data_IF_849339472207
#
_entry.id   IF_849339472207
#
_cell.length_a   1.000
_cell.length_b   1.000
_cell.length_c   1.000
_cell.angle_alpha   90.00
_cell.angle_beta   90.00
_cell.angle_gamma   90.00
#
_symmetry.space_group_name_H-M   'P 1'
#
loop_
_entity.id
_entity.type
_entity.pdbx_description
1 polymer ?
#
# COMPACT_ATOMS: atom_id res chain seq x y z
N UNK A 1 30.63 -44.87 46.79
CA UNK A 1 30.62 -43.31 46.39
C UNK A 1 30.33 -43.52 44.88
N UNK A 2 28.98 -42.85 44.91
CA UNK A 2 28.26 -43.24 43.83
C UNK A 2 28.04 -41.88 42.46
N UNK A 3 28.90 -41.44 41.31
CA UNK A 3 28.78 -40.49 40.79
C UNK A 3 27.94 -41.08 39.66
N UNK A 4 26.49 -39.83 39.45
CA UNK A 4 25.89 -39.34 38.49
C UNK A 4 25.87 -39.82 36.85
N UNK A 5 24.79 -40.66 36.63
CA UNK A 5 24.44 -40.50 35.01
C UNK A 5 24.60 -39.26 34.47
N UNK A 6 25.23 -39.51 33.15
CA UNK A 6 25.62 -38.83 32.13
C UNK A 6 23.80 -38.98 31.39
N UNK A 7 23.00 -38.18 30.89
CA UNK A 7 21.79 -37.85 30.69
C UNK A 7 22.53 -37.06 29.14
N UNK A 8 22.37 -37.84 27.76
CA UNK A 8 22.36 -37.09 26.69
C UNK A 8 20.92 -36.47 26.45
N UNK A 9 20.80 -34.90 26.71
CA UNK A 9 19.33 -34.73 26.28
C UNK A 9 19.86 -33.89 24.99
N UNK A 10 19.56 -34.74 23.87
CA UNK A 10 19.68 -34.06 22.57
C UNK A 10 18.30 -33.03 22.84
N UNK A 11 17.90 -31.97 22.59
CA UNK A 11 17.12 -30.97 22.45
C UNK A 11 17.19 -30.51 20.64
N UNK A 12 16.55 -31.06 20.06
CA UNK A 12 16.81 -30.85 18.27
C UNK A 12 16.48 -29.40 18.30
N UNK A 13 16.66 -28.50 17.42
CA UNK A 13 16.22 -27.97 16.18
C UNK A 13 14.59 -27.48 16.32
N UNK A 14 14.63 -25.98 16.97
CA UNK A 14 13.47 -25.19 17.02
C UNK A 14 13.85 -23.97 16.49
N UNK A 15 14.55 -23.80 14.96
CA UNK A 15 15.29 -22.80 14.68
C UNK A 15 13.80 -21.91 14.59
N UNK A 16 13.76 -21.05 15.78
CA UNK A 16 13.71 -19.42 15.92
C UNK A 16 14.04 -19.04 14.32
N UNK A 17 13.52 -19.10 12.90
CA UNK A 17 13.45 -18.14 11.94
C UNK A 17 12.31 -16.94 13.02
N UNK A 18 13.36 -16.37 13.88
CA UNK A 18 12.52 -14.87 13.26
C UNK A 18 12.03 -14.30 11.76
N UNK A 19 11.12 -15.01 11.62
CA UNK A 19 10.45 -14.76 9.98
C UNK A 19 10.86 -13.17 10.12
N UNK A 20 12.02 -12.45 9.19
CA UNK A 20 12.11 -11.13 8.83
C UNK A 20 10.81 -10.28 9.25
N UNK A 21 10.56 -9.71 10.38
CA UNK A 21 9.68 -8.12 10.40
C UNK A 21 10.61 -7.25 9.47
N UNK A 22 11.08 -7.70 8.62
CA UNK A 22 12.09 -6.82 8.09
C UNK A 22 11.17 -6.43 6.60
N UNK A 23 9.73 -6.90 6.46
CA UNK A 23 9.24 -5.96 6.19
C UNK A 23 8.89 -4.40 6.36
N UNK A 24 10.10 -3.74 6.19
CA UNK A 24 10.45 -3.06 6.52
C UNK A 24 9.37 -2.04 5.16
N UNK A 25 7.77 -2.27 5.55
CA UNK A 25 6.56 -1.42 4.70
C UNK A 25 7.20 0.12 4.36
N UNK A 26 7.87 0.33 3.51
CA UNK A 26 7.93 1.05 3.24
C UNK A 26 6.33 2.41 3.08
N UNK A 27 6.49 3.17 4.51
CA UNK A 27 5.43 3.51 5.03
C UNK A 27 5.75 5.15 4.87
N UNK A 28 5.86 5.68 3.17
CA UNK A 28 5.41 7.18 2.87
C UNK A 28 4.44 7.24 2.49
N UNK A 29 3.76 6.44 2.22
CA UNK A 29 2.54 6.11 1.02
C UNK A 29 1.31 5.50 1.39
N UNK A 30 0.34 5.52 0.67
CA UNK A 30 -1.22 5.08 0.56
C UNK A 30 -1.59 4.52 -0.63
N UNK A 31 -1.98 3.55 -0.88
CA UNK A 31 -2.52 3.03 -2.17
C UNK A 31 -3.73 3.14 -2.40
N UNK A 32 -4.98 3.55 -2.55
CA UNK A 32 -6.09 3.87 -2.56
C UNK A 32 -6.52 2.49 -4.27
N UNK A 33 -7.30 1.74 -4.18
CA UNK A 33 -8.06 1.13 -5.08
C UNK A 33 -9.52 1.59 -5.08
N UNK A 34 -9.81 2.25 -6.23
CA UNK A 34 -11.63 2.52 -6.70
C UNK A 34 -12.00 1.94 -7.32
N UNK A 35 -12.91 0.90 -7.19
CA UNK A 35 -13.90 0.01 -7.14
C UNK A 35 -14.66 -0.05 -9.04
N UNK A 36 -14.95 1.28 -9.32
CA UNK A 36 -15.79 1.62 -10.06
C UNK A 36 -14.85 3.11 -11.18
N UNK A 37 -13.33 2.59 -10.83
CA UNK A 37 -12.50 4.40 -11.88
C UNK A 37 -13.00 4.21 -12.50
N UNK A 38 -13.72 5.75 -13.03
CA UNK A 38 -13.69 6.67 -14.13
C UNK A 38 -12.71 7.32 -13.82
N UNK A 39 -12.79 8.35 -14.91
CA UNK A 39 -12.01 10.03 -15.30
C UNK A 39 -12.74 10.76 -14.06
N UNK A 40 -14.04 10.95 -14.08
CA UNK A 40 -14.85 11.80 -13.06
C UNK A 40 -14.41 11.36 -11.39
N UNK A 41 -14.47 10.44 -10.95
CA UNK A 41 -13.83 9.64 -9.79
C UNK A 41 -12.25 10.62 -9.46
N UNK A 42 -12.11 9.93 -10.43
CA UNK A 42 -10.40 10.60 -10.86
C UNK A 42 -10.16 11.72 -9.89
N UNK A 43 -10.96 12.89 -11.05
CA UNK A 43 -11.20 14.22 -11.12
C UNK A 43 -11.24 14.56 -8.96
N UNK A 44 -12.38 13.87 -8.83
CA UNK A 44 -12.98 14.13 -7.12
C UNK A 44 -11.67 13.78 -6.42
N UNK A 45 -11.04 12.45 -6.57
CA UNK A 45 -10.21 11.98 -5.77
C UNK A 45 -9.01 13.44 -6.07
N UNK A 46 -8.53 13.89 -6.69
CA UNK A 46 -7.50 14.99 -7.03
C UNK A 46 -8.19 16.42 -6.57
N UNK A 47 -9.71 16.72 -6.65
CA UNK A 47 -10.09 18.09 -6.00
C UNK A 47 -10.14 17.96 -4.12
N UNK A 48 -10.22 16.89 -4.23
CA UNK A 48 -10.66 16.36 -2.41
C UNK A 48 -9.00 16.59 -1.92
N UNK A 49 -7.41 16.18 -2.39
CA UNK A 49 -6.18 16.39 -2.53
C UNK A 49 -5.33 17.49 -2.54
N UNK A 50 -6.18 18.33 -3.58
CA UNK A 50 -5.58 19.16 -4.22
C UNK A 50 -4.43 20.11 -3.15
N UNK A 51 -5.95 21.03 -2.39
CA UNK A 51 -5.60 21.78 -1.25
C UNK A 51 -5.72 21.48 -0.05
N UNK A 52 -4.59 20.22 0.43
CA UNK A 52 -4.74 19.54 1.87
C UNK A 52 -3.52 19.81 2.32
N UNK A 53 -3.31 20.32 3.42
CA UNK A 53 -1.88 21.06 3.78
C UNK A 53 -1.25 19.76 4.17
N UNK A 54 -1.64 18.28 4.70
CA UNK A 54 -1.45 17.22 4.76
C UNK A 54 -0.54 16.08 3.97
N UNK A 55 -1.62 16.26 2.99
CA UNK A 55 -1.46 14.97 1.91
C UNK A 55 -1.43 15.32 0.61
N UNK A 56 -1.16 14.73 -0.26
CA UNK A 56 -1.16 14.71 -1.86
C UNK A 56 -1.11 13.38 -2.72
N UNK A 57 -1.83 13.79 -3.83
CA UNK A 57 -1.69 12.84 -4.87
C UNK A 57 -0.16 12.88 -5.21
N UNK A 58 0.28 11.67 -5.37
CA UNK A 58 1.58 11.72 -5.86
C UNK A 58 1.75 10.78 -7.39
N UNK A 59 0.81 9.67 -7.82
CA UNK A 59 0.44 9.07 -8.78
C UNK A 59 -1.07 8.31 -8.92
N UNK A 60 -1.39 8.26 -10.08
CA UNK A 60 -2.27 7.57 -10.49
C UNK A 60 -2.51 6.84 -11.72
N UNK A 61 -3.38 5.94 -11.62
CA UNK A 61 -3.46 5.16 -12.51
C UNK A 61 -4.36 4.38 -13.59
N UNK A 62 -4.95 4.97 -14.29
CA UNK A 62 -6.60 4.60 -14.68
C UNK A 62 -7.19 3.10 -14.89
N UNK A 63 -6.29 3.09 -16.09
CA UNK A 63 -6.34 1.75 -16.37
C UNK A 63 -6.17 0.63 -15.03
N UNK A 64 -5.88 0.57 -14.22
CA UNK A 64 -5.54 0.06 -12.94
C UNK A 64 -6.63 0.56 -11.90
N UNK A 65 -7.58 1.60 -11.74
CA UNK A 65 -8.55 2.18 -11.12
C UNK A 65 -7.36 2.63 -9.27
N UNK A 66 -6.12 3.10 -9.78
CA UNK A 66 -5.03 3.02 -8.27
C UNK A 66 -4.86 4.39 -8.45
N UNK A 67 -4.82 4.66 -7.01
CA UNK A 67 -4.15 6.57 -6.50
C UNK A 67 -3.11 5.98 -5.63
N UNK A 68 -2.29 6.65 -5.51
CA UNK A 68 -1.21 6.89 -4.67
C UNK A 68 -1.25 8.06 -3.96
N UNK A 69 -1.11 7.96 -2.70
CA UNK A 69 -1.27 9.37 -1.43
C UNK A 69 0.42 9.12 -1.20
N UNK A 70 0.93 10.58 -0.83
CA UNK A 70 2.01 10.76 0.09
C UNK A 70 1.72 11.88 1.17
N UNK A 71 2.01 11.79 2.47
CA UNK A 71 2.66 13.52 3.11
C UNK A 71 2.93 14.30 2.34
N UNK A 72 2.63 15.47 2.48
CA UNK A 72 3.27 16.29 2.12
C UNK A 72 4.83 16.59 2.83
N UNK A 73 5.78 17.12 2.08
CA UNK A 73 7.41 17.58 3.50
C UNK A 73 7.59 17.91 4.47
N UNK A 74 5.98 18.49 5.06
CA UNK A 74 5.81 19.37 6.12
C UNK A 74 4.65 19.22 6.76
N UNK A 75 4.24 17.96 6.44
CA UNK A 75 3.07 17.05 7.05
C UNK A 75 4.03 16.47 8.37
N UNK A 76 3.63 16.56 9.54
CA UNK A 76 4.00 15.19 10.64
C UNK A 76 3.27 14.36 11.00
N UNK A 77 2.35 14.08 9.84
CA UNK A 77 1.96 12.53 9.62
C UNK A 77 2.34 11.75 9.64
N UNK A 78 2.52 10.52 10.35
CA UNK A 78 2.67 8.81 10.03
C UNK A 78 1.86 8.37 9.05
N UNK A 79 2.28 7.48 7.69
CA UNK A 79 1.29 7.11 7.21
C UNK A 79 0.34 5.63 7.41
N UNK A 80 0.09 5.66 9.07
CA UNK A 80 -1.27 5.26 9.27
C UNK A 80 -1.89 6.23 9.67
N UNK A 81 -1.43 7.51 10.57
CA UNK A 81 -2.07 8.65 10.35
C UNK A 81 -2.96 9.30 9.13
N UNK A 82 -1.80 9.13 8.05
CA UNK A 82 -2.24 9.70 6.42
C UNK A 82 -3.44 8.61 6.07
N UNK A 83 -3.08 7.23 6.44
CA UNK A 83 -3.84 6.36 6.09
C UNK A 83 -5.66 6.23 6.47
N UNK A 84 -5.32 6.39 7.69
CA UNK A 84 -7.05 6.65 8.51
C UNK A 84 -7.48 8.31 8.15
N UNK A 85 -6.75 9.15 8.08
CA UNK A 85 -7.24 10.57 7.38
C UNK A 85 -7.85 10.74 6.24
N UNK A 86 -7.41 9.68 4.87
CA UNK A 86 -7.52 10.15 3.93
C UNK A 86 -8.89 8.94 3.85
N UNK A 87 -9.06 7.98 4.60
CA UNK A 87 -10.37 6.99 4.29
C UNK A 87 -11.04 7.64 5.01
N UNK A 88 -11.17 8.48 5.70
CA UNK A 88 -12.59 9.27 6.51
C UNK A 88 -12.67 10.39 5.54
N UNK A 89 -11.77 11.12 4.73
CA UNK A 89 -12.19 12.35 3.61
C UNK A 89 -12.57 11.41 2.47
N UNK A 90 -12.01 10.33 2.24
CA UNK A 90 -12.83 9.37 0.86
C UNK A 90 -14.30 9.16 1.25
N UNK A 91 -14.64 8.74 2.47
CA UNK A 91 -16.03 8.41 2.97
C UNK A 91 -16.76 9.62 2.98
N UNK A 92 -16.28 10.66 3.15
CA UNK A 92 -17.47 11.86 2.78
C UNK A 92 -17.52 12.26 1.47
N UNK A 93 -16.81 11.51 0.49
CA UNK A 93 -16.93 12.03 -0.92
C UNK A 93 -17.89 10.83 -1.29
N UNK A 94 -16.85 9.37 -1.15
CA UNK A 94 -16.84 8.18 -1.98
C UNK A 94 -18.11 7.36 -0.91
N UNK A 95 -18.19 6.07 -1.43
CA UNK A 95 -19.39 5.49 -0.71
C UNK A 95 -18.02 4.56 -0.14
N UNK A 96 -18.23 4.09 0.80
CA UNK A 96 -17.12 3.16 1.65
C UNK A 96 -17.25 1.79 0.16
N UNK A 97 -18.10 1.18 -0.27
CA UNK A 97 -17.65 0.55 -1.51
C UNK A 97 -16.90 0.87 -2.67
N UNK A 98 -16.79 1.96 -2.88
CA UNK A 98 -16.27 2.67 -4.12
C UNK A 98 -14.70 2.67 -3.98
N UNK A 99 -13.91 2.02 -2.56
CA UNK A 99 -12.81 2.25 -2.55
C UNK A 99 -12.14 1.13 -1.42
N UNK A 100 -11.29 0.75 -1.29
CA UNK A 100 -10.30 -0.04 -0.93
C UNK A 100 -8.83 0.37 -0.89
N UNK A 101 -8.29 0.81 0.57
CA UNK A 101 -7.01 0.20 1.12
C UNK A 101 -5.81 -0.48 0.64
N UNK A 102 -5.26 -0.39 -0.52
CA UNK A 102 -4.26 -1.75 -0.75
C UNK A 102 -3.17 -1.60 0.37
N UNK A 103 -2.71 -2.48 1.13
CA UNK A 103 -1.70 -3.12 2.09
C UNK A 103 -0.37 -3.44 1.44
N UNK A 104 0.74 -2.92 1.37
CA UNK A 104 1.58 -3.39 1.07
C UNK A 104 2.30 -3.21 -0.34
N UNK A 105 1.36 -2.58 -1.01
CA UNK A 105 1.97 -2.18 -2.55
C UNK A 105 2.69 -0.86 -2.04
N UNK A 106 3.75 -0.83 -2.62
CA UNK A 106 5.20 0.23 -3.19
C UNK A 106 4.35 1.27 -4.12
N UNK A 107 4.70 2.40 -4.17
CA UNK A 107 4.46 3.64 -5.40
C UNK A 107 5.24 2.98 -6.65
N UNK A 108 6.51 2.17 -6.55
CA UNK A 108 7.00 2.10 -7.59
C UNK A 108 6.10 0.74 -8.45
N UNK A 109 5.77 -0.20 -7.50
CA UNK A 109 5.32 -1.74 -7.97
C UNK A 109 3.61 -0.86 -8.61
N UNK A 110 2.84 0.34 -8.56
CA UNK A 110 1.83 0.54 -9.07
C UNK A 110 2.36 1.30 -10.02
N UNK A 111 3.27 1.83 -10.36
CA UNK A 111 3.91 3.20 -11.78
C UNK A 111 4.61 1.76 -13.04
N UNK A 112 5.01 0.43 -12.06
CA UNK A 112 5.32 -0.46 -12.67
C UNK A 112 4.04 -1.38 -13.62
N UNK A 113 3.48 -1.83 -12.85
CA UNK A 113 2.01 -2.14 -13.15
C UNK A 113 0.94 -1.36 -13.95
N UNK A 114 1.16 -0.04 -13.45
CA UNK A 114 0.60 0.66 -14.52
C UNK A 114 0.40 0.66 -16.07
N UNK A 115 2.21 0.79 -16.13
CA UNK A 115 3.02 0.96 -17.70
C UNK A 115 2.50 -0.49 -18.62
N UNK A 116 3.16 -1.28 -17.69
CA UNK A 116 2.89 -2.95 -18.15
C UNK A 116 1.40 -2.81 -18.78
N UNK A 117 0.67 -2.80 -17.89
CA UNK A 117 -1.27 -2.98 -18.28
C UNK A 117 -1.50 -1.90 -19.56
N UNK A 118 -0.72 -0.70 -19.81
CA UNK A 118 -0.99 0.11 -20.71
C UNK A 118 -0.70 0.14 -21.66
N UNK A 119 0.68 -0.86 -22.00
CA UNK A 119 1.86 -1.49 -22.74
C UNK A 119 0.59 -2.41 -23.48
N UNK A 120 -0.05 -3.52 -22.60
CA UNK A 120 -1.04 -4.67 -22.92
C UNK A 120 -2.39 -4.22 -23.70
N UNK A 121 -2.94 -3.01 -23.36
CA UNK A 121 -3.81 -2.57 -23.91
C UNK A 121 -3.60 -2.03 -25.16
N UNK A 122 -2.25 -0.89 -25.71
CA UNK A 122 -1.74 -0.53 -26.88
C UNK A 122 -1.20 -1.59 -27.75
N UNK A 123 -0.95 -2.81 -27.30
CA UNK A 123 -0.18 -3.68 -27.96
C UNK A 123 -1.24 -5.00 -28.67
N UNK A 124 -2.28 -4.98 -29.45
CA UNK A 124 -3.13 -6.33 -29.45
C UNK A 124 -2.88 -7.48 -29.80
N UNK A 125 -1.41 -7.50 -30.43
CA UNK A 125 -0.52 -8.42 -31.48
C UNK A 125 -0.51 -9.71 -30.49
N UNK A 126 -0.45 -9.41 -28.89
CA UNK A 126 -0.18 -10.44 -28.03
C UNK A 126 -1.13 -11.17 -27.29
N UNK A 127 -2.05 -12.15 -28.22
CA UNK A 127 -2.89 -12.79 -27.63
C UNK A 127 -2.81 -13.96 -28.81
#
# INVERSE_FOLDING_TARGET
MRTVLFGLLILTFGVCHSSSLYAQSNNEHVVIQLSDFNSEKNLEVYALFEDDAEIRVVNSCDVLGLVVLEPRPNSSRSANEIRAYSSVKLQEILALDDFVIVEGRSKFDVLVACREEMQRIHDPASK
#
